data_IF_106148798061
#
_entry.id   IF_106148798061
#
_cell.length_a   1.000
_cell.length_b   1.000
_cell.length_c   1.000
_cell.angle_alpha   90.00
_cell.angle_beta   90.00
_cell.angle_gamma   90.00
#
_symmetry.space_group_name_H-M   'P 1'
#
loop_
_entity.id
_entity.type
_entity.pdbx_description
1 polymer ?
#
# COMPACT_ATOMS: atom_id res chain seq x y z
N UNK A 1 -22.25 27.00 -22.99
CA UNK A 1 -20.96 26.22 -23.74
C UNK A 1 -20.82 25.48 -22.02
N UNK A 2 -20.22 24.02 -22.13
CA UNK A 2 -19.15 23.10 -21.92
C UNK A 2 -19.81 22.89 -19.85
N UNK A 3 -20.56 21.55 -20.16
CA UNK A 3 -20.46 20.93 -18.94
C UNK A 3 -19.31 20.22 -18.49
N UNK A 4 -19.47 19.56 -17.11
CA UNK A 4 -18.29 18.93 -16.21
C UNK A 4 -19.05 18.76 -15.29
N UNK A 5 -20.14 17.86 -15.38
CA UNK A 5 -20.74 16.95 -14.26
C UNK A 5 -19.19 15.58 -13.85
N UNK A 6 -18.63 15.55 -13.46
CA UNK A 6 -17.60 14.38 -12.74
C UNK A 6 -17.85 14.78 -10.63
N UNK A 7 -18.54 14.05 -10.16
CA UNK A 7 -19.04 12.34 -10.23
C UNK A 7 -19.43 12.29 -8.78
N UNK A 8 -20.77 11.89 -8.69
CA UNK A 8 -21.23 11.21 -7.22
C UNK A 8 -19.99 10.54 -6.49
N UNK A 9 -19.31 10.48 -5.71
CA UNK A 9 -17.95 9.94 -5.27
C UNK A 9 -18.54 9.33 -3.79
N UNK A 10 -19.80 8.33 -3.93
CA UNK A 10 -20.72 7.40 -3.15
C UNK A 10 -19.75 6.61 -2.03
N UNK A 11 -20.04 7.57 -0.73
CA UNK A 11 -19.99 6.77 0.74
C UNK A 11 -19.17 6.53 1.50
N UNK A 12 -18.22 7.64 1.28
CA UNK A 12 -17.41 7.63 2.52
C UNK A 12 -16.53 9.01 2.50
N UNK A 13 -16.86 9.82 3.81
CA UNK A 13 -16.10 11.35 3.25
C UNK A 13 -15.14 11.57 2.91
N UNK A 14 -14.96 12.65 2.85
CA UNK A 14 -13.36 12.65 1.80
C UNK A 14 -12.22 13.23 2.78
N UNK A 15 -11.36 12.25 2.24
CA UNK A 15 -9.67 11.69 3.30
C UNK A 15 -9.26 12.95 4.31
N UNK A 16 -9.62 14.52 3.59
CA UNK A 16 -9.24 15.80 4.42
C UNK A 16 -10.00 15.63 5.49
N UNK A 17 -11.20 15.39 5.77
CA UNK A 17 -12.27 14.87 6.94
C UNK A 17 -11.60 14.28 8.24
N UNK A 18 -10.90 13.49 7.99
CA UNK A 18 -10.02 12.20 8.78
C UNK A 18 -8.64 13.01 9.48
N UNK A 19 -8.37 14.51 9.24
CA UNK A 19 -7.45 14.70 9.65
C UNK A 19 -5.77 14.09 9.51
N UNK A 20 -5.94 12.95 8.69
CA UNK A 20 -4.78 12.66 7.95
C UNK A 20 -4.28 13.65 6.90
N UNK A 21 -2.80 14.08 7.08
CA UNK A 21 -2.27 14.97 6.36
C UNK A 21 -0.75 14.31 6.01
N UNK A 22 -0.06 13.30 7.29
CA UNK A 22 1.17 12.85 6.79
C UNK A 22 0.48 11.80 7.50
N UNK A 23 2.03 10.57 7.40
CA UNK A 23 2.08 9.24 7.31
C UNK A 23 2.10 9.35 8.97
N UNK A 24 2.70 10.40 9.82
CA UNK A 24 2.84 10.68 11.49
C UNK A 24 1.16 10.84 12.25
N UNK A 25 0.32 11.20 11.23
CA UNK A 25 -1.19 10.76 11.91
C UNK A 25 -2.15 9.97 11.71
N UNK A 26 -1.53 8.86 11.11
CA UNK A 26 -1.67 7.44 11.56
C UNK A 26 -1.27 6.82 12.37
N UNK A 27 -2.09 5.97 13.38
CA UNK A 27 -1.45 5.62 14.61
C UNK A 27 -0.96 3.79 14.41
N UNK A 28 0.13 3.79 15.52
CA UNK A 28 1.24 2.98 14.85
C UNK A 28 0.74 1.37 14.24
N UNK A 29 -0.91 1.38 15.37
CA UNK A 29 -1.22 0.01 14.91
C UNK A 29 -2.11 -0.39 13.72
N UNK A 30 -2.82 1.24 13.42
CA UNK A 30 -3.49 0.83 11.85
C UNK A 30 -2.27 0.80 11.01
N UNK A 31 -1.25 1.62 10.76
CA UNK A 31 -0.03 1.43 9.87
C UNK A 31 0.70 0.12 9.55
N UNK A 32 1.12 -0.71 11.26
CA UNK A 32 1.25 -2.33 10.83
C UNK A 32 0.01 -2.97 10.46
N UNK A 33 -1.44 -2.71 10.51
CA UNK A 33 -2.56 -3.35 9.92
C UNK A 33 -2.15 -3.38 8.53
N UNK A 34 -1.70 -1.75 7.72
CA UNK A 34 -2.18 -2.15 6.49
C UNK A 34 -1.16 -2.36 5.70
N UNK A 35 0.47 -2.25 6.46
CA UNK A 35 1.79 -3.19 5.83
C UNK A 35 1.29 -4.30 5.54
N UNK A 36 0.68 -4.85 6.76
CA UNK A 36 0.75 -6.12 7.34
C UNK A 36 -0.15 -7.04 6.22
N UNK A 37 -1.63 -6.49 5.83
CA UNK A 37 -2.14 -6.38 4.86
C UNK A 37 -1.79 -6.55 3.71
N UNK A 38 -1.12 -5.53 3.35
CA UNK A 38 -0.47 -5.12 1.81
C UNK A 38 0.56 -6.41 1.99
N UNK A 39 1.48 -6.66 2.86
CA UNK A 39 2.64 -8.09 2.18
C UNK A 39 1.97 -9.56 2.45
N UNK A 40 1.29 -9.78 3.25
CA UNK A 40 0.38 -10.79 3.25
C UNK A 40 -0.29 -10.83 1.59
N UNK A 41 -0.77 -9.81 0.96
CA UNK A 41 -1.29 -9.85 -0.44
C UNK A 41 -0.45 -10.34 -1.58
N UNK A 42 0.78 -9.95 -1.11
CA UNK A 42 1.68 -9.92 -2.32
C UNK A 42 2.57 -11.84 -2.41
N UNK A 43 2.34 -12.08 -0.89
CA UNK A 43 3.53 -13.84 -0.71
C UNK A 43 2.09 -14.38 -1.16
N UNK A 44 0.70 -14.27 -0.90
CA UNK A 44 -0.26 -14.89 -1.53
C UNK A 44 -0.51 -15.11 -2.98
N UNK A 45 -0.12 -13.81 -3.50
CA UNK A 45 -0.54 -14.12 -5.02
C UNK A 45 1.13 -14.43 -5.38
N UNK A 46 2.12 -15.08 -4.85
CA UNK A 46 3.16 -14.65 -5.22
C UNK A 46 3.93 -14.23 -5.94
N UNK A 47 3.66 -12.57 -5.72
CA UNK A 47 4.18 -11.93 -6.56
C UNK A 47 5.64 -10.81 -5.70
N UNK A 48 6.12 -12.01 -4.47
CA UNK A 48 7.19 -11.24 -3.74
C UNK A 48 8.64 -10.60 -4.75
N UNK A 49 9.09 -10.86 -5.52
CA UNK A 49 10.17 -10.65 -6.25
C UNK A 49 9.83 -9.46 -6.63
N UNK A 50 8.64 -9.42 -7.84
CA UNK A 50 8.47 -8.11 -8.07
C UNK A 50 7.96 -7.37 -7.46
N UNK A 51 7.29 -7.34 -6.60
CA UNK A 51 6.94 -6.37 -5.37
C UNK A 51 8.30 -5.74 -4.49
N UNK A 52 8.83 -6.62 -4.45
CA UNK A 52 10.42 -6.06 -3.84
C UNK A 52 11.14 -5.47 -4.71
N UNK A 53 11.30 -4.83 -5.95
CA UNK A 53 11.93 -4.82 -7.04
C UNK A 53 11.22 -3.27 -7.06
N UNK A 54 9.83 -3.66 -7.31
CA UNK A 54 9.39 -2.29 -7.54
C UNK A 54 9.33 -1.26 -6.43
N UNK A 55 9.07 -2.06 -4.73
CA UNK A 55 9.24 -0.98 -3.95
C UNK A 55 10.93 -0.61 -3.73
N UNK A 56 11.93 -1.74 -4.18
CA UNK A 56 13.57 -0.77 -4.15
C UNK A 56 13.52 0.37 -4.82
N UNK A 57 13.07 0.37 -6.38
CA UNK A 57 12.79 1.44 -7.28
C UNK A 57 12.07 2.90 -6.59
N UNK A 58 11.24 2.49 -5.41
CA UNK A 58 10.41 3.56 -4.96
C UNK A 58 11.46 4.37 -3.61
N UNK A 59 12.29 3.56 -3.32
CA UNK A 59 13.01 4.41 -1.99
C UNK A 59 13.58 5.35 -2.44
N UNK A 60 14.35 5.69 -3.91
CA UNK A 60 14.86 6.86 -4.16
C UNK A 60 13.93 8.01 -4.41
N UNK A 61 12.57 7.74 -4.68
CA UNK A 61 11.68 8.35 -5.54
C UNK A 61 10.73 10.02 -4.74
N UNK A 62 11.52 10.25 -3.81
CA UNK A 62 11.25 12.06 -3.16
C UNK A 62 10.68 13.00 -4.46
N UNK A 63 11.00 11.92 -5.92
CA UNK A 63 10.66 13.10 -6.77
C UNK A 63 9.56 12.85 -8.07
N UNK A 64 9.57 11.41 -7.95
CA UNK A 64 8.09 11.34 -8.75
C UNK A 64 7.11 10.49 -7.99
N UNK A 65 6.54 10.90 -6.66
CA UNK A 65 5.73 10.32 -5.98
C UNK A 65 4.17 10.51 -6.85
N UNK A 66 3.80 11.95 -7.16
CA UNK A 66 2.86 12.89 -7.42
C UNK A 66 2.75 11.46 -8.82
N UNK A 67 3.04 11.42 -9.95
CA UNK A 67 2.51 10.69 -11.28
C UNK A 67 2.42 9.43 -10.73
N UNK A 68 3.10 8.76 -9.99
CA UNK A 68 2.91 7.24 -9.88
C UNK A 68 1.71 6.94 -9.55
N UNK A 69 1.23 7.30 -8.52
CA UNK A 69 -0.02 7.34 -7.46
C UNK A 69 -1.16 7.37 -8.75
N UNK A 70 -1.29 8.27 -9.22
CA UNK A 70 -2.07 8.67 -10.54
C UNK A 70 -2.24 7.56 -10.92
N UNK A 71 -1.18 7.02 -11.48
CA UNK A 71 -1.12 5.99 -12.17
C UNK A 71 -1.11 4.36 -11.58
N UNK A 72 -1.25 4.30 -10.37
CA UNK A 72 -1.77 3.39 -9.53
C UNK A 72 -3.01 3.08 -9.15
N UNK A 73 -3.49 4.57 -9.27
CA UNK A 73 -5.25 4.67 -8.60
C UNK A 73 -6.11 3.70 -9.15
N UNK A 74 -6.66 3.19 -10.71
CA UNK A 74 -7.32 2.50 -10.37
C UNK A 74 -7.25 1.00 -10.00
N UNK A 75 -5.78 0.65 -9.61
CA UNK A 75 -5.87 -0.77 -9.29
C UNK A 75 -5.84 -0.91 -7.84
N UNK A 76 -5.65 -0.02 -7.26
CA UNK A 76 -5.44 -0.13 -5.70
C UNK A 76 -7.04 0.46 -5.39
N UNK A 77 -7.76 1.29 -5.67
CA UNK A 77 -9.17 1.70 -5.67
C UNK A 77 -9.98 0.09 -5.72
N UNK A 78 -9.39 -0.94 -6.42
CA UNK A 78 -10.37 -2.20 -7.11
C UNK A 78 -9.62 -2.79 -5.71
N UNK A 79 -8.53 -2.85 -4.87
CA UNK A 79 -8.36 -3.80 -4.04
C UNK A 79 -8.90 -3.24 -2.43
N UNK A 80 -8.81 -2.01 -2.57
CA UNK A 80 -8.93 -1.59 -1.02
C UNK A 80 -10.03 -0.26 -0.57
N UNK A 81 -10.53 -0.26 -1.77
CA UNK A 81 -11.13 1.18 -1.45
C UNK A 81 -11.02 2.58 -1.38
N UNK A 82 -11.74 3.74 -1.41
CA UNK A 82 -10.77 5.10 -1.43
C UNK A 82 -10.12 5.28 -0.12
N UNK A 83 -10.77 4.82 1.27
CA UNK A 83 -10.12 5.14 2.25
C UNK A 83 -8.59 4.54 2.53
N UNK A 84 -8.85 3.34 2.62
CA UNK A 84 -7.52 2.62 2.91
C UNK A 84 -6.43 3.21 1.36
N UNK A 85 -6.87 3.62 -0.01
CA UNK A 85 -5.97 4.39 -0.35
C UNK A 85 -5.43 5.42 0.11
N UNK A 86 -6.03 6.40 0.45
CA UNK A 86 -4.89 7.85 0.91
C UNK A 86 -4.38 7.21 2.36
N UNK A 87 -4.97 6.33 2.86
CA UNK A 87 -3.50 5.77 4.30
C UNK A 87 -2.65 5.27 3.48
N UNK A 88 -2.67 4.14 2.32
CA UNK A 88 -1.42 3.67 1.93
C UNK A 88 -0.55 4.58 1.20
N UNK A 89 -0.95 5.42 0.13
CA UNK A 89 -1.17 6.45 -0.12
C UNK A 89 0.44 7.43 0.73
N UNK A 90 -0.16 8.03 2.13
CA UNK A 90 0.44 8.70 2.65
C UNK A 90 2.23 8.18 3.71
N UNK A 91 1.22 6.83 3.85
CA UNK A 91 2.39 5.86 4.54
C UNK A 91 3.08 5.62 3.39
N UNK A 92 3.35 5.23 2.21
CA UNK A 92 4.62 5.19 1.04
C UNK A 92 5.19 6.55 0.62
N UNK A 93 4.92 7.46 1.09
CA UNK A 93 5.77 8.73 0.83
C UNK A 93 6.66 8.78 1.73
N UNK A 94 7.03 8.43 3.38
CA UNK A 94 8.26 7.82 3.84
C UNK A 94 8.81 6.89 3.09
N UNK A 95 10.05 6.82 3.35
CA UNK A 95 11.11 5.48 2.49
C UNK A 95 11.04 4.54 3.78
N UNK A 96 11.34 4.96 5.06
CA UNK A 96 11.55 3.88 6.61
C UNK A 96 9.52 3.10 6.59
N UNK A 97 8.68 3.43 5.73
CA UNK A 97 7.68 2.67 5.39
C UNK A 97 7.75 1.76 4.54
N UNK A 98 8.22 2.29 3.54
CA UNK A 98 8.68 1.41 2.56
C UNK A 98 9.46 0.39 2.55
N UNK A 99 10.47 0.56 3.06
CA UNK A 99 11.34 -0.06 4.25
C UNK A 99 10.42 -1.48 4.87
N UNK A 100 10.09 -0.65 5.84
CA UNK A 100 9.09 -1.69 6.76
C UNK A 100 7.90 -2.87 6.07
N UNK A 101 7.65 -2.21 4.86
CA UNK A 101 7.01 -3.28 3.85
C UNK A 101 8.01 -4.19 3.42
N UNK A 102 8.72 -4.28 2.96
CA UNK A 102 9.61 -5.00 1.93
C UNK A 102 10.04 -6.27 3.09
N UNK A 103 10.55 -5.51 4.54
CA UNK A 103 10.88 -6.47 5.44
C UNK A 103 10.20 -7.37 6.34
N UNK A 104 8.17 -6.82 5.88
CA UNK A 104 7.48 -7.73 6.12
C UNK A 104 6.81 -8.66 5.02
N UNK A 105 7.15 -8.35 3.93
CA UNK A 105 7.15 -9.02 2.32
C UNK A 105 8.04 -10.42 3.22
N UNK A 106 9.35 -10.33 3.09
CA UNK A 106 10.35 -11.20 2.87
C UNK A 106 10.17 -12.42 4.39
N UNK A 107 9.35 -11.37 5.14
CA UNK A 107 9.47 -12.01 6.80
C UNK A 107 8.41 -13.44 6.32
N UNK A 108 7.21 -12.47 5.56
CA UNK A 108 5.80 -13.83 5.45
C UNK A 108 6.46 -14.53 4.11
N UNK A 109 6.52 -14.40 3.02
CA UNK A 109 7.49 -14.98 2.46
C UNK A 109 8.53 -16.20 3.04
N UNK A 110 9.37 -15.99 4.24
CA UNK A 110 10.26 -16.94 4.83
C UNK A 110 9.24 -17.62 5.73
N UNK A 111 8.11 -17.71 6.16
CA UNK A 111 7.60 -18.27 7.02
C UNK A 111 6.75 -19.63 5.89
N UNK A 112 6.21 -18.66 5.19
CA UNK A 112 5.45 -19.43 4.25
C UNK A 112 6.25 -21.23 3.63
N UNK A 113 7.11 -20.18 3.18
CA UNK A 113 8.26 -21.36 2.95
C UNK A 113 8.57 -22.42 3.95
N UNK A 114 8.67 -21.91 5.12
CA UNK A 114 9.18 -22.90 6.16
C UNK A 114 8.11 -23.82 6.49
N UNK A 115 6.53 -23.48 6.52
CA UNK A 115 5.88 -24.03 6.57
C UNK A 115 5.19 -25.29 5.59
N UNK A 116 5.71 -24.90 4.28
CA UNK A 116 5.50 -25.99 2.99
C UNK A 116 7.06 -26.83 2.97
N UNK A 117 7.90 -26.36 4.18
CA UNK A 117 9.11 -27.86 4.36
C UNK A 117 8.68 -29.12 4.99
N UNK A 118 7.60 -28.24 6.12
CA UNK A 118 7.55 -29.04 7.36
C UNK A 118 6.16 -29.89 7.26
N UNK A 119 5.57 -29.64 6.61
CA UNK A 119 4.36 -30.29 5.39
C UNK A 119 4.51 -31.36 4.79
N UNK A 120 5.72 -31.75 4.17
CA UNK A 120 6.46 -32.32 3.44
C UNK A 120 6.95 -33.19 3.91
N UNK A 121 7.53 -33.31 5.36
CA UNK A 121 8.35 -34.76 5.92
C UNK A 121 7.82 -35.10 6.66
#
# INVERSE_FOLDING_TARGET
MRQGQHGNWIQGGDPYTYGIHSAEDIPEERKREIIGKIAQEIVDRGMVAPAIFFLELAKPLSFIGSQLMVMANPMVQLIFGSKAYWEITVLMEKRENVELLIQEIERRNDEKRRNKKDTRN
#
